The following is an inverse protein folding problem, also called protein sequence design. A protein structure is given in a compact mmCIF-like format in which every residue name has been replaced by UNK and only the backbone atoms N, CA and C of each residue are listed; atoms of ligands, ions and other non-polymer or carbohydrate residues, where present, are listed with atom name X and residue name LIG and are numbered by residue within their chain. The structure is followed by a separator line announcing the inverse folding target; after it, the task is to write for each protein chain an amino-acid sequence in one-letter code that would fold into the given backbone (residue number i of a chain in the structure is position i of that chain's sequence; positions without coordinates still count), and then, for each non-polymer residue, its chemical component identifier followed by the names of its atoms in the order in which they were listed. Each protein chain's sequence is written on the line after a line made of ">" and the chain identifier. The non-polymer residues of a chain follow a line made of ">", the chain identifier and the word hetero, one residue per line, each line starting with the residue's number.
data_IF_536459163365
#
_entry.id   IF_536459163365
#
_cell.length_a   1.000
_cell.length_b   1.000
_cell.length_c   1.000
_cell.angle_alpha   90.00
_cell.angle_beta   90.00
_cell.angle_gamma   90.00
#
_symmetry.space_group_name_H-M   'P 1'
#
loop_
_entity.id
_entity.type
_entity.pdbx_description
1 polymer ?
#
# COMPACT_ATOMS: atom_id res chain seq x y z
N UNK A 1 -77.51 8.87 9.79
CA UNK A 1 -76.18 9.09 9.92
C UNK A 1 -75.65 7.43 9.78
N UNK A 2 -74.53 7.50 8.72
CA UNK A 2 -73.84 5.99 8.07
C UNK A 2 -73.15 6.05 9.08
N UNK A 3 -72.98 4.69 9.94
CA UNK A 3 -71.45 4.24 10.22
C UNK A 3 -71.47 2.66 9.65
N UNK A 4 -70.06 2.40 9.38
CA UNK A 4 -69.56 1.76 8.38
C UNK A 4 -69.05 0.67 9.44
N UNK A 5 -69.28 -0.59 8.40
CA UNK A 5 -69.20 -1.99 8.89
C UNK A 5 -66.97 -2.31 8.92
N UNK A 6 -66.16 -2.58 9.65
CA UNK A 6 -64.99 -3.02 9.47
C UNK A 6 -64.72 -4.43 10.03
N UNK A 7 -64.31 -5.25 9.34
CA UNK A 7 -64.62 -6.87 8.78
C UNK A 7 -62.96 -6.90 9.63
N UNK A 8 -63.62 -8.79 10.53
CA UNK A 8 -62.52 -9.95 10.91
C UNK A 8 -61.34 -9.54 10.63
N UNK A 9 -60.17 -9.80 11.12
CA UNK A 9 -58.90 -10.15 10.80
C UNK A 9 -58.24 -11.65 11.09
N UNK A 10 -58.21 -12.61 10.85
CA UNK A 10 -57.91 -14.04 10.93
C UNK A 10 -56.40 -14.15 10.86
N UNK A 11 -56.42 -14.61 12.34
CA UNK A 11 -55.26 -14.88 13.40
C UNK A 11 -53.99 -16.20 12.40
N UNK A 12 -53.35 -15.53 11.41
CA UNK A 12 -51.98 -16.79 11.53
C UNK A 12 -51.56 -17.02 12.53
N UNK A 13 -51.37 -17.93 12.79
CA UNK A 13 -50.22 -19.02 13.92
C UNK A 13 -48.78 -18.64 13.35
N UNK A 14 -47.74 -18.41 14.56
CA UNK A 14 -46.58 -18.42 13.96
C UNK A 14 -45.74 -19.76 14.44
N UNK A 15 -45.02 -20.31 13.66
CA UNK A 15 -44.29 -21.47 13.98
C UNK A 15 -43.11 -20.61 14.81
N UNK A 16 -42.63 -22.06 15.84
CA UNK A 16 -41.76 -22.06 16.80
C UNK A 16 -40.32 -21.80 15.61
N UNK A 17 -39.22 -21.24 15.77
CA UNK A 17 -37.65 -21.69 15.32
C UNK A 17 -37.19 -22.59 15.90
N UNK A 18 -37.02 -23.94 15.41
CA UNK A 18 -36.09 -24.83 15.73
C UNK A 18 -34.60 -24.37 15.35
N UNK A 19 -33.61 -24.50 16.28
CA UNK A 19 -32.46 -24.36 16.69
C UNK A 19 -31.66 -25.25 15.89
N UNK A 20 -31.42 -24.72 14.70
CA UNK A 20 -30.29 -25.53 13.94
C UNK A 20 -28.27 -24.87 13.84
N UNK A 21 -27.52 -24.92 14.48
CA UNK A 21 -26.20 -24.74 14.12
C UNK A 21 -25.86 -25.08 12.71
N UNK A 22 -25.85 -24.57 12.01
CA UNK A 22 -24.41 -24.64 11.31
C UNK A 22 -23.33 -23.71 11.04
N UNK A 23 -22.18 -24.25 11.06
CA UNK A 23 -20.82 -24.01 11.00
C UNK A 23 -21.11 -23.01 9.87
N UNK A 24 -20.39 -21.71 10.10
CA UNK A 24 -20.18 -20.39 9.13
C UNK A 24 -18.44 -20.36 9.75
N UNK A 25 -17.66 -21.14 8.79
CA UNK A 25 -16.26 -20.57 8.98
C UNK A 25 -16.21 -18.91 9.13
N UNK A 26 -15.15 -18.72 9.97
CA UNK A 26 -14.68 -17.06 10.25
C UNK A 26 -15.14 -16.00 9.08
N UNK A 27 -16.36 -15.72 8.99
CA UNK A 27 -15.93 -13.88 8.51
C UNK A 27 -15.38 -13.19 9.90
N UNK A 28 -14.05 -12.81 9.58
CA UNK A 28 -13.60 -11.77 9.86
C UNK A 28 -14.06 -10.45 9.66
N UNK A 29 -14.98 -9.87 10.05
CA UNK A 29 -14.73 -8.36 9.53
C UNK A 29 -14.42 -7.46 10.62
N UNK A 30 -12.94 -7.54 9.87
CA UNK A 30 -11.75 -6.58 10.13
C UNK A 30 -12.58 -5.09 9.80
N UNK A 31 -13.03 -4.43 11.12
CA UNK A 31 -12.96 -2.75 11.11
C UNK A 31 -11.78 -2.55 11.37
N UNK A 32 -10.76 -2.50 9.93
CA UNK A 32 -9.41 -1.90 9.58
C UNK A 32 -9.50 -0.34 10.30
N UNK A 33 -9.09 0.02 11.42
CA UNK A 33 -9.14 1.18 11.95
C UNK A 33 -8.30 1.82 10.67
N UNK A 34 -8.54 2.20 9.72
CA UNK A 34 -7.35 3.16 8.44
C UNK A 34 -7.73 4.60 9.09
N UNK A 35 -6.78 4.85 10.10
CA UNK A 35 -6.08 6.07 9.94
C UNK A 35 -5.52 6.32 8.42
N UNK A 36 -6.35 7.31 7.48
CA UNK A 36 -5.48 7.65 6.58
C UNK A 36 -3.93 8.30 7.03
N UNK A 37 -2.91 7.68 6.71
CA UNK A 37 -1.84 8.25 7.49
C UNK A 37 -1.45 9.48 6.76
N UNK A 38 -1.52 10.57 7.67
CA UNK A 38 -1.69 12.08 7.11
C UNK A 38 0.20 12.44 6.87
N UNK A 39 0.22 13.58 6.38
CA UNK A 39 1.00 14.80 7.05
C UNK A 39 1.07 15.39 7.73
N UNK A 40 -0.36 15.42 8.38
CA UNK A 40 -1.00 16.32 9.46
C UNK A 40 -0.16 15.65 10.57
N UNK A 41 -0.37 14.02 10.51
CA UNK A 41 -0.21 13.30 11.56
C UNK A 41 1.03 12.91 11.99
N UNK A 42 2.17 13.97 11.30
CA UNK A 42 3.95 13.86 10.70
C UNK A 42 4.50 15.18 11.39
N UNK A 43 4.06 16.43 10.42
CA UNK A 43 4.16 17.42 10.50
C UNK A 43 2.49 18.39 10.80
N UNK A 44 2.44 18.11 12.82
CA UNK A 44 1.92 18.93 13.56
C UNK A 44 2.41 20.16 13.29
N UNK A 45 1.21 21.49 12.61
CA UNK A 45 1.67 22.26 12.49
C UNK A 45 2.23 23.46 13.84
N UNK A 46 3.88 23.40 13.46
CA UNK A 46 4.36 24.52 15.06
C UNK A 46 4.02 26.09 14.77
N UNK A 47 2.70 26.34 14.80
CA UNK A 47 2.07 27.31 14.88
C UNK A 47 2.23 27.83 16.04
N UNK A 48 3.15 28.48 16.65
CA UNK A 48 3.05 28.48 17.82
C UNK A 48 1.84 30.17 17.67
N UNK A 49 1.13 30.16 18.25
CA UNK A 49 0.10 31.11 18.35
C UNK A 49 0.82 32.28 19.37
N UNK A 50 1.95 33.13 19.13
CA UNK A 50 2.41 34.20 19.69
C UNK A 50 1.24 35.44 19.45
N UNK A 51 0.81 35.53 20.45
CA UNK A 51 -0.55 36.07 20.63
C UNK A 51 -1.18 35.80 21.55
N UNK A 52 -0.90 35.91 22.97
CA UNK A 52 -1.38 35.83 24.30
C UNK A 52 -0.39 37.80 25.17
N UNK A 53 -0.56 38.42 24.41
CA UNK A 53 -0.14 39.57 25.38
C UNK A 53 -0.66 39.20 26.94
N UNK A 54 -0.02 39.16 27.87
CA UNK A 54 0.27 39.02 29.41
C UNK A 54 0.55 40.60 29.51
N UNK A 55 -0.09 41.13 30.41
CA UNK A 55 0.67 42.69 30.87
C UNK A 55 1.95 42.63 31.70
N UNK A 56 2.63 43.66 31.41
CA UNK A 56 3.29 43.97 32.51
C UNK A 56 2.78 44.22 33.75
N UNK A 57 3.07 43.24 34.95
CA UNK A 57 3.49 43.98 36.25
C UNK A 57 4.95 43.49 37.13
N UNK A 58 5.23 44.60 37.55
CA UNK A 58 6.77 44.68 37.83
C UNK A 58 6.28 44.20 39.38
N UNK A 59 7.41 43.73 40.21
CA UNK A 59 7.99 43.25 41.26
C UNK A 59 7.18 42.20 42.04
N UNK A 60 8.87 41.59 42.57
CA UNK A 60 8.76 41.21 43.77
C UNK A 60 10.35 39.91 43.67
N UNK A 61 10.54 40.62 44.35
CA UNK A 61 11.77 39.40 45.30
C UNK A 61 12.21 38.07 44.88
N UNK A 62 13.52 37.69 44.64
CA UNK A 62 14.30 36.24 45.12
C UNK A 62 14.35 35.49 45.64
N UNK A 63 12.89 34.45 45.32
CA UNK A 63 12.82 33.17 46.44
C UNK A 63 14.53 31.85 45.97
N UNK A 64 14.91 31.79 46.73
CA UNK A 64 15.90 30.83 46.98
C UNK A 64 15.16 29.50 46.95
N UNK A 65 15.72 28.61 45.56
CA UNK A 65 15.45 27.36 45.82
C UNK A 65 16.42 26.19 46.76
N UNK A 66 15.80 25.87 47.45
CA UNK A 66 16.28 24.89 48.73
C UNK A 66 16.20 23.93 47.94
N UNK A 67 17.98 23.05 48.13
CA UNK A 67 18.44 22.14 47.91
C UNK A 67 18.22 21.41 49.52
N UNK A 68 17.70 20.08 49.13
CA UNK A 68 17.48 18.82 49.76
C UNK A 68 16.97 17.45 49.55
N UNK A 69 17.62 16.57 49.51
CA UNK A 69 17.63 15.30 50.05
C UNK A 69 18.72 14.50 49.04
N UNK A 70 20.12 14.55 50.68
CA UNK A 70 20.92 13.55 50.76
C UNK A 70 20.31 12.34 50.66
N UNK A 71 20.91 10.92 50.38
CA UNK A 71 20.99 9.97 50.78
C UNK A 71 22.38 8.97 51.28
N UNK A 72 23.09 9.35 52.34
CA UNK A 72 24.25 9.00 52.90
C UNK A 72 24.51 7.61 52.94
N UNK A 73 25.79 7.22 52.23
CA UNK A 73 26.27 5.63 52.30
C UNK A 73 27.15 5.30 53.22
N UNK A 74 26.91 4.07 54.10
CA UNK A 74 27.64 3.48 54.86
C UNK A 74 27.28 2.15 55.04
N UNK A 75 27.84 1.00 54.53
CA UNK A 75 28.30 -0.11 55.44
C UNK A 75 28.82 -1.24 54.37
N UNK A 76 30.02 -1.52 54.17
CA UNK A 76 30.80 -2.55 53.36
C UNK A 76 30.71 -3.90 53.67
N UNK A 77 31.31 -4.60 53.57
CA UNK A 77 31.66 -6.41 53.50
C UNK A 77 31.31 -7.17 51.86
N UNK A 78 32.28 -7.85 51.08
CA UNK A 78 33.30 -8.01 51.10
C UNK A 78 33.54 -9.13 49.96
N UNK A 79 34.87 -9.31 49.33
CA UNK A 79 34.87 -9.98 48.02
C UNK A 79 35.15 -11.18 47.98
N UNK A 80 34.17 -11.96 47.60
CA UNK A 80 34.13 -13.60 46.99
C UNK A 80 34.39 -14.10 45.66
N UNK A 81 35.56 -14.18 46.12
CA UNK A 81 36.30 -14.82 44.32
C UNK A 81 36.19 -15.96 44.83
N UNK A 82 35.81 -16.84 43.50
CA UNK A 82 35.61 -18.18 42.68
C UNK A 82 34.90 -19.14 42.25
N UNK A 83 35.38 -19.92 40.99
CA UNK A 83 35.12 -20.49 40.05
C UNK A 83 34.35 -19.86 39.27
N UNK A 84 34.79 -19.83 37.37
CA UNK A 84 35.12 -20.92 37.14
C UNK A 84 34.72 -21.28 35.84
N UNK A 85 35.63 -21.18 34.16
CA UNK A 85 34.54 -21.56 32.79
C UNK A 85 34.59 -22.94 33.04
N UNK A 86 32.50 -23.25 32.84
CA UNK A 86 32.70 -24.08 32.49
C UNK A 86 32.58 -24.33 30.39
N UNK A 87 33.21 -25.48 30.36
CA UNK A 87 33.75 -25.55 28.98
C UNK A 87 32.87 -27.15 28.61
N UNK A 88 32.49 -27.01 26.83
CA UNK A 88 31.64 -28.11 26.13
C UNK A 88 30.69 -28.94 26.86
N UNK A 89 30.19 -29.20 25.79
CA UNK A 89 29.41 -29.94 25.51
C UNK A 89 28.52 -29.77 23.63
N UNK A 90 29.63 -30.42 23.00
CA UNK A 90 28.80 -30.99 21.49
C UNK A 90 28.07 -32.00 21.66
N UNK A 91 26.98 -32.61 21.02
CA UNK A 91 26.27 -33.70 21.05
C UNK A 91 25.46 -33.73 19.92
N UNK A 92 25.19 -34.23 18.78
CA UNK A 92 25.35 -36.12 18.32
C UNK A 92 25.92 -36.07 16.84
N UNK A 93 27.19 -36.41 16.50
CA UNK A 93 26.80 -37.23 15.11
C UNK A 93 25.76 -38.38 14.82
N UNK A 94 25.35 -37.90 13.54
CA UNK A 94 24.62 -39.15 12.76
C UNK A 94 25.18 -39.72 11.93
N UNK A 95 26.04 -40.71 11.73
CA UNK A 95 26.95 -42.07 11.07
C UNK A 95 25.99 -42.97 10.51
N UNK A 96 25.57 -43.05 9.63
CA UNK A 96 25.75 -44.06 8.69
C UNK A 96 25.53 -45.42 9.01
N UNK A 97 24.14 -46.05 8.19
CA UNK A 97 24.73 -47.28 7.40
C UNK A 97 23.31 -48.42 7.86
N UNK A 98 22.93 -49.16 7.24
CA UNK A 98 22.62 -50.66 6.83
C UNK A 98 21.07 -50.44 7.21
N UNK A 99 19.69 -51.32 5.88
CA UNK A 99 20.71 -52.02 5.24
C UNK A 99 19.53 -52.04 3.79
N UNK A 100 19.82 -53.05 2.77
CA UNK A 100 19.31 -53.49 1.62
C UNK A 100 17.52 -54.41 2.17
N UNK A 101 17.43 -54.15 0.59
CA UNK A 101 16.14 -55.60 -0.06
C UNK A 101 15.87 -54.65 -1.54
N UNK A 102 15.66 -55.09 -2.31
CA UNK A 102 15.95 -55.09 -3.64
C UNK A 102 14.20 -55.45 -4.17
N UNK A 103 13.83 -54.10 -4.76
CA UNK A 103 12.14 -54.75 -5.55
C UNK A 103 12.68 -54.12 -7.02
N UNK A 104 12.34 -55.44 -7.56
CA UNK A 104 12.28 -55.51 -8.96
C UNK A 104 11.24 -54.51 -9.99
N UNK A 105 11.28 -53.93 -11.10
CA UNK A 105 9.85 -53.48 -11.50
C UNK A 105 10.84 -53.08 -12.90
N UNK A 106 11.38 -53.78 -13.69
CA UNK A 106 11.71 -53.99 -15.28
C UNK A 106 10.54 -53.11 -16.05
N UNK A 107 10.95 -51.97 -16.90
CA UNK A 107 10.22 -51.44 -17.92
C UNK A 107 11.15 -51.43 -18.98
N UNK A 108 10.35 -51.66 -20.18
CA UNK A 108 12.13 -51.29 -21.24
C UNK A 108 12.48 -50.15 -21.33
N UNK A 109 13.46 -49.96 -21.68
CA UNK A 109 14.13 -48.32 -22.79
C UNK A 109 14.09 -49.15 -23.96
N UNK A 110 13.76 -48.60 -24.95
CA UNK A 110 13.86 -48.70 -26.30
C UNK A 110 15.36 -46.96 -26.53
N UNK A 111 16.14 -48.20 -26.75
CA UNK A 111 17.48 -47.08 -27.34
C UNK A 111 17.31 -46.54 -28.94
N UNK A 112 16.87 -45.97 -29.62
CA UNK A 112 16.91 -44.95 -30.67
C UNK A 112 18.34 -45.10 -31.01
N UNK A 113 18.70 -45.83 -31.52
CA UNK A 113 20.07 -45.60 -32.55
C UNK A 113 19.83 -45.25 -33.77
N UNK A 114 20.20 -44.20 -33.62
CA UNK A 114 20.50 -43.93 -35.44
C UNK A 114 21.65 -43.41 -36.03
N UNK A 115 22.46 -43.87 -36.09
CA UNK A 115 23.54 -43.57 -36.23
C UNK A 115 23.54 -44.21 -38.32
N UNK A 116 23.79 -43.50 -38.92
CA UNK A 116 24.18 -43.50 -40.05
C UNK A 116 24.87 -42.12 -41.01
N UNK A 117 26.12 -42.80 -40.74
CA UNK A 117 27.04 -42.16 -41.92
C UNK A 117 27.39 -42.12 -42.54
N UNK A 118 26.88 -41.62 -43.97
CA UNK A 118 28.03 -41.89 -45.16
C UNK A 118 27.88 -40.49 -46.11
N UNK A 119 29.22 -39.99 -46.96
CA UNK A 119 29.35 -38.72 -46.83
C UNK A 119 29.25 -38.30 -48.47
N UNK A 120 29.80 -36.82 -48.29
CA UNK A 120 30.29 -36.24 -49.63
C UNK A 120 29.60 -35.33 -50.52
N UNK A 121 29.88 -34.06 -50.53
CA UNK A 121 29.78 -33.53 -51.91
C UNK A 121 29.00 -32.68 -52.66
N UNK A 122 28.36 -31.49 -52.74
CA UNK A 122 28.01 -30.96 -53.76
C UNK A 122 28.08 -28.97 -53.55
N UNK A 123 29.17 -29.07 -54.01
CA UNK A 123 29.17 -27.16 -53.93
C UNK A 123 27.64 -26.57 -55.03
N UNK A 124 27.16 -25.98 -54.56
CA UNK A 124 26.17 -25.27 -55.31
C UNK A 124 25.14 -23.68 -54.60
N UNK A 125 25.96 -22.97 -55.17
CA UNK A 125 25.14 -21.94 -54.65
C UNK A 125 23.74 -21.50 -55.34
N UNK A 126 23.11 -20.90 -53.81
CA UNK A 126 21.80 -20.39 -54.33
C UNK A 126 21.60 -19.03 -53.26
N UNK A 127 21.94 -18.12 -53.68
CA UNK A 127 21.38 -16.44 -53.05
C UNK A 127 19.77 -16.90 -52.77
N UNK A 128 19.16 -17.49 -51.71
CA UNK A 128 17.78 -16.84 -51.16
C UNK A 128 17.90 -15.53 -50.48
N UNK A 129 18.03 -14.59 -51.03
CA UNK A 129 16.95 -13.55 -50.49
C UNK A 129 15.99 -13.52 -50.29
N UNK A 130 15.76 -13.81 -48.91
CA UNK A 130 14.43 -14.22 -48.39
C UNK A 130 13.55 -12.38 -47.91
N UNK A 131 12.41 -12.54 -48.41
CA UNK A 131 12.04 -11.12 -48.09
C UNK A 131 12.46 -10.43 -46.83
N UNK A 132 12.70 -9.18 -46.18
CA UNK A 132 12.41 -8.86 -45.15
C UNK A 132 11.43 -9.28 -44.09
N UNK A 133 11.44 -10.29 -43.27
CA UNK A 133 10.66 -10.01 -42.07
C UNK A 133 10.05 -8.84 -41.77
N UNK A 134 9.16 -8.26 -42.00
CA UNK A 134 8.48 -7.52 -41.60
C UNK A 134 8.39 -6.70 -40.38
N UNK A 135 8.94 -5.32 -40.71
CA UNK A 135 9.01 -4.37 -39.40
C UNK A 135 7.67 -4.31 -38.75
N UNK A 136 7.33 -5.07 -37.95
CA UNK A 136 6.10 -4.82 -37.22
C UNK A 136 5.91 -3.58 -36.85
N UNK A 137 5.00 -2.51 -37.17
CA UNK A 137 4.86 -1.33 -36.59
C UNK A 137 4.84 -1.36 -35.15
N UNK A 138 6.46 -0.67 -34.40
CA UNK A 138 6.70 -0.78 -33.05
C UNK A 138 5.48 -0.38 -32.64
N UNK A 139 4.60 -1.32 -31.94
CA UNK A 139 3.56 -0.74 -31.09
C UNK A 139 3.28 0.69 -30.54
N UNK A 140 3.07 1.80 -30.46
CA UNK A 140 3.31 2.84 -29.80
C UNK A 140 3.41 2.37 -28.62
N UNK A 141 4.06 2.35 -27.73
CA UNK A 141 4.13 1.98 -26.26
C UNK A 141 3.86 3.41 -25.45
N UNK A 142 2.50 3.64 -25.48
CA UNK A 142 2.11 4.46 -24.97
C UNK A 142 2.16 4.25 -22.88
N UNK A 143 1.77 5.38 -22.65
CA UNK A 143 1.71 5.23 -21.14
C UNK A 143 1.26 4.14 -20.46
N UNK A 144 2.42 3.35 -20.11
CA UNK A 144 1.93 1.70 -19.24
C UNK A 144 0.98 2.30 -18.17
N UNK A 145 -0.20 1.80 -17.91
CA UNK A 145 -1.20 1.85 -17.18
C UNK A 145 -0.95 1.20 -15.96
N UNK A 146 -1.51 1.24 -14.49
CA UNK A 146 -1.60 0.64 -13.62
C UNK A 146 -2.53 -0.53 -13.90
N UNK A 147 -2.18 -1.49 -13.22
CA UNK A 147 -3.64 -2.84 -13.39
C UNK A 147 -4.63 -2.38 -12.62
N UNK A 148 -5.51 -2.09 -12.75
CA UNK A 148 -6.49 -1.67 -12.50
C UNK A 148 -6.83 -2.85 -10.99
N UNK A 149 -7.25 -2.44 -9.79
CA UNK A 149 -7.50 -2.94 -9.00
C UNK A 149 -9.22 -2.90 -8.05
N UNK A 150 -9.87 -3.65 -8.20
CA UNK A 150 -11.52 -3.81 -7.74
C UNK A 150 -11.23 -4.85 -6.72
N UNK A 151 -11.31 -4.87 -5.51
CA UNK A 151 -12.38 -5.47 -4.08
C UNK A 151 -13.44 -6.04 -4.90
N UNK A 152 -13.83 -7.63 -4.20
CA UNK A 152 -14.67 -8.23 -4.81
C UNK A 152 -16.12 -8.01 -4.16
N UNK A 153 -16.20 -7.02 -3.08
CA UNK A 153 -17.18 -6.65 -2.46
C UNK A 153 -17.96 -5.23 -3.37
N UNK A 154 -16.70 -5.01 -4.47
CA UNK A 154 -17.08 -3.65 -5.19
C UNK A 154 -17.29 -4.18 -6.80
N UNK A 155 -16.94 -5.23 -7.08
CA UNK A 155 -17.07 -6.00 -8.62
C UNK A 155 -18.17 -5.95 -9.15
N UNK A 156 -19.06 -6.06 -8.58
CA UNK A 156 -20.81 -5.63 -9.25
C UNK A 156 -21.09 -3.94 -9.31
N UNK A 157 -20.24 -3.64 -8.82
CA UNK A 157 -20.66 -1.70 -9.16
C UNK A 157 -19.44 -1.35 -10.16
N UNK A 158 -18.57 -2.05 -10.79
CA UNK A 158 -17.48 -1.34 -11.32
C UNK A 158 -17.99 -2.00 -12.48
N UNK A 159 -17.95 -1.09 -13.74
CA UNK A 159 -18.14 -2.18 -15.51
C UNK A 159 -16.67 -2.25 -16.07
N UNK A 160 -16.59 -2.85 -16.62
CA UNK A 160 -15.20 -3.24 -17.31
C UNK A 160 -14.57 -1.96 -18.52
N UNK A 161 -15.47 -0.88 -18.58
CA UNK A 161 -14.59 0.12 -19.19
C UNK A 161 -14.15 1.47 -17.83
N UNK A 162 -14.04 0.67 -16.38
CA UNK A 162 -13.49 1.32 -15.20
C UNK A 162 -15.07 2.38 -14.66
N UNK A 163 -15.95 2.34 -15.15
CA UNK A 163 -17.19 3.37 -15.20
C UNK A 163 -17.84 2.96 -13.71
N UNK A 164 -17.60 3.29 -12.81
CA UNK A 164 -18.12 2.98 -10.91
C UNK A 164 -20.12 3.53 -11.44
N UNK A 165 -20.49 2.58 -10.64
CA UNK A 165 -21.97 2.47 -10.69
C UNK A 165 -22.14 2.73 -9.52
N UNK A 166 -22.97 4.08 -9.37
CA UNK A 166 -23.32 4.94 -8.01
C UNK A 166 -24.77 5.47 -8.41
N UNK A 167 -24.95 6.22 -6.77
CA UNK A 167 -26.18 7.01 -6.54
C UNK A 167 -25.56 8.18 -7.57
N UNK A 168 -27.21 8.85 -7.77
CA UNK A 168 -27.17 10.28 -8.70
C UNK A 168 -26.38 11.16 -7.25
N UNK A 169 -26.49 11.24 -6.01
CA UNK A 169 -25.61 11.95 -5.36
C UNK A 169 -23.94 11.32 -5.19
N UNK A 170 -23.59 10.36 -5.13
CA UNK A 170 -22.53 9.72 -5.32
C UNK A 170 -21.53 10.52 -6.86
N UNK A 171 -22.09 10.30 -7.66
CA UNK A 171 -21.95 10.69 -9.18
C UNK A 171 -21.53 12.27 -9.10
N UNK A 172 -22.37 12.61 -8.34
CA UNK A 172 -22.42 14.31 -8.40
C UNK A 172 -21.24 14.82 -7.05
N UNK A 173 -21.41 14.25 -6.19
CA UNK A 173 -20.10 14.59 -5.45
C UNK A 173 -18.39 14.29 -6.10
N UNK A 174 -18.49 13.05 -7.00
CA UNK A 174 -17.36 12.65 -7.12
C UNK A 174 -17.11 13.48 -8.46
N UNK A 175 -18.15 14.16 -9.12
CA UNK A 175 -17.70 15.48 -9.88
C UNK A 175 -17.25 16.77 -9.64
N UNK A 176 -18.35 17.20 -8.57
CA UNK A 176 -17.63 18.35 -7.53
C UNK A 176 -16.45 18.29 -7.14
N UNK A 177 -16.24 17.61 -6.75
CA UNK A 177 -14.61 17.72 -6.31
C UNK A 177 -13.38 16.69 -7.11
N UNK A 178 -13.65 16.39 -8.57
CA UNK A 178 -12.85 16.16 -9.71
C UNK A 178 -12.20 14.73 -9.10
N UNK A 179 -12.64 13.57 -8.01
CA UNK A 179 -12.59 12.95 -7.70
C UNK A 179 -12.26 11.44 -8.88
N UNK A 180 -11.60 10.99 -9.15
CA UNK A 180 -11.57 10.08 -10.23
C UNK A 180 -11.69 8.67 -9.25
N UNK A 181 -12.88 7.38 -9.99
CA UNK A 181 -12.80 6.55 -8.83
C UNK A 181 -12.31 5.03 -9.68
N UNK A 182 -11.74 5.44 -10.93
CA UNK A 182 -10.53 4.22 -11.68
C UNK A 182 -9.40 4.66 -11.44
N UNK A 183 -8.83 3.58 -10.71
CA UNK A 183 -7.67 3.55 -10.30
C UNK A 183 -6.71 3.03 -11.77
N UNK A 184 -7.48 2.46 -12.37
CA UNK A 184 -6.60 1.68 -13.68
C UNK A 184 -6.58 2.91 -14.85
N UNK A 185 -6.53 4.30 -14.69
CA UNK A 185 -6.80 5.18 -15.23
C UNK A 185 -5.22 6.01 -14.89
N UNK A 186 -4.73 5.22 -13.65
CA UNK A 186 -3.26 6.15 -13.06
C UNK A 186 -2.11 5.37 -14.21
N UNK A 187 -1.18 6.08 -14.41
CA UNK A 187 0.05 6.02 -15.29
C UNK A 187 0.89 5.65 -14.23
N UNK A 188 1.66 4.24 -14.68
CA UNK A 188 3.07 3.92 -14.15
C UNK A 188 4.13 5.05 -14.11
N UNK A 189 4.45 5.11 -12.47
CA UNK A 189 5.62 6.00 -12.06
C UNK A 189 6.63 5.46 -13.23
N UNK A 190 7.21 6.17 -13.90
CA UNK A 190 8.38 5.65 -14.62
C UNK A 190 9.65 6.90 -14.33
N UNK A 191 10.50 6.01 -14.12
CA UNK A 191 12.20 6.94 -13.97
C UNK A 191 13.04 6.29 -14.68
N UNK A 192 14.44 6.81 -14.04
CA UNK A 192 15.75 6.14 -14.29
C UNK A 192 15.74 5.03 -13.80
N UNK A 193 17.12 4.57 -14.06
CA UNK A 193 17.34 2.93 -13.48
C UNK A 193 17.20 2.88 -12.10
N UNK A 194 17.15 4.23 -11.31
CA UNK A 194 17.31 4.05 -9.72
C UNK A 194 16.37 3.68 -9.35
N UNK A 195 14.82 4.40 -10.18
CA UNK A 195 13.42 3.87 -9.48
C UNK A 195 12.86 2.66 -9.63
N UNK A 196 13.55 2.00 -11.33
CA UNK A 196 13.23 0.26 -11.84
C UNK A 196 14.41 -0.46 -10.53
N UNK A 197 15.15 0.16 -9.98
CA UNK A 197 15.86 -0.95 -9.07
C UNK A 197 14.92 -0.42 -7.78
N UNK A 198 14.54 0.40 -7.40
CA UNK A 198 13.86 0.48 -5.78
C UNK A 198 12.36 -0.27 -6.06
N UNK A 199 11.91 -0.02 -6.93
CA UNK A 199 10.80 -1.18 -7.37
C UNK A 199 10.69 -2.38 -7.34
N UNK A 200 11.97 -3.05 -7.90
CA UNK A 200 12.62 -4.40 -7.66
C UNK A 200 12.69 -5.18 -6.00
N UNK A 201 13.62 -4.03 -5.49
CA UNK A 201 14.29 -4.40 -4.26
C UNK A 201 12.91 -4.37 -3.32
N UNK A 202 12.30 -3.44 -3.30
CA UNK A 202 11.22 -3.41 -2.33
C UNK A 202 9.97 -4.40 -3.09
N UNK A 203 9.85 -4.87 -4.03
CA UNK A 203 8.72 -5.17 -4.83
C UNK A 203 7.52 -4.82 -4.96
N UNK A 204 7.57 -3.30 -5.49
CA UNK A 204 6.75 -2.69 -5.42
C UNK A 204 6.38 -2.04 -6.64
N UNK A 205 5.17 -1.70 -6.93
CA UNK A 205 4.87 -1.07 -8.17
C UNK A 205 4.13 0.64 -7.75
N UNK A 206 4.36 1.16 -8.48
CA UNK A 206 4.02 2.87 -8.33
C UNK A 206 3.42 3.33 -9.60
N UNK A 207 1.90 4.01 -9.13
CA UNK A 207 1.14 4.63 -10.14
C UNK A 207 1.04 5.93 -9.59
N UNK A 208 1.19 6.80 -10.52
CA UNK A 208 0.47 7.84 -10.18
C UNK A 208 -0.98 8.91 -11.23
N UNK A 209 -1.08 9.64 -10.85
CA UNK A 209 -2.47 10.54 -11.53
C UNK A 209 -2.59 11.77 -11.29
N UNK A 210 -2.56 12.69 -11.94
CA UNK A 210 -2.77 13.99 -11.28
C UNK A 210 -3.83 14.62 -10.98
N UNK A 211 -5.33 13.83 -10.84
CA UNK A 211 -6.22 13.68 -10.54
C UNK A 211 -6.22 12.80 -9.10
N UNK A 212 -7.06 13.44 -8.43
CA UNK A 212 -7.57 12.42 -7.07
C UNK A 212 -7.97 11.25 -7.32
N UNK A 213 -7.61 10.18 -6.80
CA UNK A 213 -8.39 9.04 -7.16
C UNK A 213 -8.50 8.41 -5.80
N UNK A 214 -9.62 7.84 -6.11
CA UNK A 214 -10.76 7.39 -4.80
C UNK A 214 -9.81 5.92 -4.39
N UNK A 215 -9.82 6.00 -2.96
CA UNK A 215 -8.93 4.70 -2.68
C UNK A 215 -10.04 3.56 -3.32
N UNK A 216 -9.21 2.27 -3.66
CA UNK A 216 -10.40 1.23 -4.48
C UNK A 216 -11.21 0.91 -2.77
N UNK A 217 -10.56 0.40 -2.10
CA UNK A 217 -11.39 0.10 -0.81
C UNK A 217 -12.64 0.46 -0.14
N UNK A 218 -12.66 2.45 -0.91
CA UNK A 218 -13.72 2.75 -0.51
C UNK A 218 -14.55 2.78 -1.43
N UNK A 219 -14.64 2.52 -2.68
CA UNK A 219 -15.59 2.43 -3.74
C UNK A 219 -16.81 1.49 -3.11
N UNK A 220 -16.95 0.52 -2.44
CA UNK A 220 -18.35 0.52 -1.27
C UNK A 220 -19.17 1.28 -0.44
N UNK A 221 -18.79 2.59 -0.27
CA UNK A 221 -19.63 3.49 0.25
C UNK A 221 -19.95 4.30 -1.07
N UNK A 222 -19.96 4.21 -1.79
CA UNK A 222 -20.57 5.01 -3.27
C UNK A 222 -21.56 3.98 -4.10
N UNK A 223 -21.80 2.47 -3.01
CA UNK A 223 -22.69 1.78 -4.29
C UNK A 223 -24.36 2.28 -4.83
N UNK A 224 -24.66 1.91 -5.65
CA UNK A 224 -26.14 2.50 -6.29
C UNK A 224 -26.86 2.25 -5.54
N UNK A 225 -27.44 1.74 -4.02
CA UNK A 225 -28.60 1.36 -3.29
C UNK A 225 -28.10 2.56 -2.70
N UNK A 226 -26.74 3.59 -2.38
CA UNK A 226 -26.55 4.45 -1.06
C UNK A 226 -25.75 3.54 -0.32
N UNK A 227 -25.07 4.09 1.03
CA UNK A 227 -24.59 3.71 1.91
C UNK A 227 -24.21 4.43 3.02
N UNK A 228 -24.87 3.52 4.22
CA UNK A 228 -25.31 4.47 5.76
C UNK A 228 -23.93 5.69 6.27
N UNK A 229 -22.74 4.47 6.01
CA UNK A 229 -21.51 5.76 6.14
C UNK A 229 -21.17 6.57 4.77
N UNK A 230 -21.86 6.11 3.39
CA UNK A 230 -21.74 7.64 2.23
C UNK A 230 -21.13 9.07 3.10
N UNK A 231 -22.15 9.97 3.73
CA UNK A 231 -21.95 11.00 3.96
C UNK A 231 -21.23 11.61 4.88
N UNK A 232 -20.48 10.42 5.66
CA UNK A 232 -18.83 10.37 6.32
C UNK A 232 -18.05 10.33 5.36
N UNK A 233 -17.85 9.43 4.91
CA UNK A 233 -16.87 9.24 3.65
C UNK A 233 -16.38 10.67 2.35
N UNK A 234 -17.73 10.83 2.24
CA UNK A 234 -17.84 12.33 1.42
C UNK A 234 -17.33 13.32 2.07
N UNK A 235 -17.14 13.46 3.15
CA UNK A 235 -17.39 14.67 4.24
C UNK A 235 -15.70 14.21 4.14
N UNK A 236 -14.74 13.24 4.50
CA UNK A 236 -13.49 12.97 4.58
C UNK A 236 -12.97 13.50 3.26
N UNK A 237 -13.50 13.24 2.10
CA UNK A 237 -12.68 13.19 1.05
C UNK A 237 -12.99 14.65 0.42
N UNK A 238 -14.05 15.42 0.89
CA UNK A 238 -14.53 16.65 0.67
C UNK A 238 -12.79 17.68 1.19
N UNK A 239 -12.95 17.05 2.57
CA UNK A 239 -11.48 17.43 2.96
C UNK A 239 -10.18 17.43 2.92
N UNK A 240 -10.23 16.42 2.65
CA UNK A 240 -8.72 16.17 1.90
C UNK A 240 -8.57 16.36 0.60
N UNK A 241 -9.77 16.84 -0.31
CA UNK A 241 -9.32 17.49 -1.57
C UNK A 241 -8.83 19.12 -1.47
N UNK A 242 -9.40 19.64 -0.30
CA UNK A 242 -9.32 21.44 0.02
C UNK A 242 -7.79 21.16 1.18
N UNK A 243 -7.73 20.18 1.94
CA UNK A 243 -6.12 20.31 2.26
C UNK A 243 -4.99 19.63 1.78
N UNK A 244 -5.35 18.86 0.85
CA UNK A 244 -4.31 17.57 0.50
C UNK A 244 -3.94 17.84 -0.84
N UNK A 245 -2.68 18.88 -1.49
CA UNK A 245 -2.66 18.67 -3.03
C UNK A 245 -2.33 17.49 -2.96
N UNK A 246 -1.29 16.22 -2.83
CA UNK A 246 -0.81 15.27 -3.05
C UNK A 246 -1.62 14.36 -2.02
N UNK A 247 -2.25 13.02 -2.72
CA UNK A 247 -2.82 11.92 -1.75
C UNK A 247 -1.43 10.89 -1.98
N UNK A 248 -1.04 10.00 -1.21
CA UNK A 248 -0.41 8.83 -0.90
C UNK A 248 -1.11 7.66 -0.30
N UNK A 249 -1.49 7.06 -1.34
CA UNK A 249 -1.99 5.49 -0.69
C UNK A 249 -1.04 4.52 -1.08
N UNK A 250 -1.16 3.51 0.25
CA UNK A 250 0.16 2.62 0.30
C UNK A 250 -1.29 1.13 0.01
N UNK A 251 -1.06 0.26 -0.80
CA UNK A 251 -1.68 -0.86 -0.32
C UNK A 251 -1.18 -2.30 -0.42
N UNK A 252 -0.65 -2.99 0.69
CA UNK A 252 0.15 -4.29 0.61
C UNK A 252 -0.77 -5.61 0.29
N UNK A 253 -0.39 -6.05 -0.41
CA UNK A 253 -1.03 -7.83 -0.72
C UNK A 253 0.17 -8.54 -0.72
N UNK A 254 -0.12 -10.00 -0.61
CA UNK A 254 0.86 -10.91 0.19
C UNK A 254 0.72 -11.33 1.39
N UNK A 255 -0.23 -12.35 1.71
CA UNK A 255 -0.10 -12.98 2.94
C UNK A 255 0.41 -12.63 4.08
N UNK A 256 0.94 -11.42 4.22
CA UNK A 256 1.28 -11.31 5.70
C UNK A 256 0.11 -10.91 6.32
N UNK A 257 0.62 -10.31 7.89
CA UNK A 257 -0.16 -9.85 8.85
C UNK A 257 -0.43 -8.73 8.47
N UNK A 258 -1.81 -8.34 9.29
CA UNK A 258 -2.39 -6.94 9.11
C UNK A 258 -1.63 -5.86 9.52
N UNK A 259 -1.40 -5.84 11.23
CA UNK A 259 0.23 -5.35 11.51
C UNK A 259 1.34 -4.88 10.67
N UNK A 260 2.04 -6.02 10.17
CA UNK A 260 3.34 -5.83 9.27
C UNK A 260 2.36 -5.25 7.81
N UNK A 261 1.48 -5.25 7.32
CA UNK A 261 0.74 -4.37 6.22
C UNK A 261 0.77 -3.05 6.59
N UNK A 262 0.27 -2.61 7.87
CA UNK A 262 -0.01 -1.39 8.01
C UNK A 262 1.66 -0.66 9.04
N UNK A 263 2.25 -1.60 9.08
CA UNK A 263 3.48 -0.66 9.38
C UNK A 263 4.43 -0.45 8.09
N UNK A 264 4.35 -1.44 7.11
CA UNK A 264 4.90 -1.19 5.75
C UNK A 264 4.01 0.03 4.84
N UNK A 265 2.75 0.53 5.17
CA UNK A 265 2.02 0.96 4.46
C UNK A 265 2.61 2.98 5.79
N UNK A 266 2.51 2.64 6.78
CA UNK A 266 3.07 3.77 6.90
C UNK A 266 4.24 3.79 6.70
N UNK A 267 5.50 3.30 7.14
CA UNK A 267 6.57 3.64 6.66
C UNK A 267 7.23 3.77 4.93
N UNK A 268 6.51 3.31 4.65
CA UNK A 268 6.83 3.66 2.59
C UNK A 268 6.06 4.98 2.67
N UNK A 269 4.46 5.78 2.85
CA UNK A 269 4.05 6.75 2.92
C UNK A 269 4.79 7.81 3.54
N UNK A 270 5.14 7.86 4.67
CA UNK A 270 6.20 8.24 5.71
C UNK A 270 7.32 9.34 5.17
N UNK A 271 8.29 8.25 4.66
CA UNK A 271 9.38 7.80 4.05
C UNK A 271 9.23 9.03 2.77
N UNK A 272 8.01 9.01 1.85
CA UNK A 272 8.06 9.62 0.28
C UNK A 272 7.23 10.98 0.96
N UNK A 273 6.79 11.49 1.85
CA UNK A 273 6.46 12.45 2.40
C UNK A 273 7.81 13.26 3.02
N UNK A 274 8.33 12.81 3.88
CA UNK A 274 9.80 13.37 4.35
C UNK A 274 10.91 13.69 3.40
N UNK A 275 10.67 12.56 2.02
CA UNK A 275 11.84 13.54 1.25
C UNK A 275 10.72 14.06 0.52
N UNK A 276 9.67 14.30 -0.19
CA UNK A 276 8.72 15.57 -0.59
C UNK A 276 9.38 17.00 0.30
N UNK A 277 9.46 16.95 1.40
CA UNK A 277 9.46 17.82 2.24
C UNK A 277 10.70 18.57 2.49
N UNK A 278 11.89 17.39 2.47
CA UNK A 278 13.49 17.87 1.84
C UNK A 278 13.58 18.35 0.20
N UNK A 279 12.65 17.99 -0.36
CA UNK A 279 12.75 19.26 -1.89
C UNK A 279 12.21 20.12 -1.69
N UNK A 280 11.47 20.90 -0.71
CA UNK A 280 10.87 21.96 -0.16
C UNK A 280 9.26 21.77 -0.65
N UNK A 281 8.90 20.63 -0.78
CA UNK A 281 7.26 20.84 -1.07
C UNK A 281 6.27 20.88 0.15
N UNK A 282 5.46 21.39 0.35
CA UNK A 282 4.95 21.86 1.28
C UNK A 282 3.47 21.84 1.35
N UNK A 283 2.60 20.74 1.86
CA UNK A 283 1.33 20.60 1.60
C UNK A 283 0.38 21.56 2.13
N UNK A 284 0.73 22.25 2.82
CA UNK A 284 0.22 23.72 3.52
C UNK A 284 0.15 25.06 2.52
N UNK A 285 1.00 25.02 1.69
CA UNK A 285 1.09 25.80 0.97
C UNK A 285 0.22 25.92 -0.42
N UNK A 286 -0.71 26.94 -0.85
CA UNK A 286 -1.43 26.45 -1.96
C UNK A 286 -1.11 25.72 -3.20
N UNK A 287 -1.40 24.97 -3.66
CA UNK A 287 -1.31 24.04 -5.05
C UNK A 287 0.41 23.05 -4.77
N UNK A 288 0.73 22.84 -3.37
CA UNK A 288 2.03 22.34 -3.32
C UNK A 288 3.04 22.14 -3.98
N UNK A 289 3.81 23.74 -4.19
CA UNK A 289 4.54 24.12 -4.54
C UNK A 289 5.79 23.75 -4.11
N UNK A 290 7.21 22.65 -4.90
CA UNK A 290 8.26 23.05 -4.58
C UNK A 290 8.99 24.36 -4.88
N UNK A 291 10.15 24.49 -4.23
CA UNK A 291 10.99 25.47 -4.72
C UNK A 291 11.27 25.58 -6.15
N UNK A 292 11.25 24.36 -6.90
CA UNK A 292 11.71 24.60 -8.30
C UNK A 292 10.22 24.95 -9.42
N UNK A 293 9.33 24.68 -8.43
CA UNK A 293 8.39 25.26 -9.42
C UNK A 293 7.10 23.88 -9.69
N UNK A 294 7.55 22.56 -9.82
CA UNK A 294 6.73 21.91 -9.65
C UNK A 294 5.75 22.02 -8.62
N UNK A 295 4.31 21.91 -9.19
CA UNK A 295 3.23 21.72 -8.56
C UNK A 295 3.11 20.43 -8.42
N UNK A 296 3.00 19.46 -7.45
CA UNK A 296 2.77 17.93 -7.21
C UNK A 296 1.69 17.86 -6.47
N UNK A 297 0.31 17.10 -7.25
CA UNK A 297 -0.88 17.61 -7.26
C UNK A 297 -1.21 16.16 -7.91
N UNK A 298 -2.19 15.16 -6.53
CA UNK A 298 -3.31 14.48 -7.28
C UNK A 298 -2.56 13.42 -6.50
N UNK A 299 -2.70 12.15 -7.28
CA UNK A 299 -2.34 10.87 -6.35
C UNK A 299 -1.31 9.55 -6.67
N UNK A 300 -0.59 9.45 -5.51
CA UNK A 300 0.84 8.53 -5.74
C UNK A 300 0.04 7.38 -5.20
N UNK A 301 -0.30 5.91 -5.85
CA UNK A 301 -0.33 4.76 -5.37
C UNK A 301 1.09 3.89 -5.08
N UNK A 302 0.94 3.42 -4.47
CA UNK A 302 2.22 2.18 -3.95
C UNK A 302 1.48 0.53 -3.76
N UNK A 303 1.76 0.21 -4.42
CA UNK A 303 1.23 -1.44 -4.53
C UNK A 303 2.40 -2.03 -4.27
N UNK A 304 2.39 -2.89 -2.81
CA UNK A 304 3.42 -3.46 -2.31
C UNK A 304 3.05 -4.95 -2.34
N UNK A 305 3.79 -5.82 -3.13
CA UNK A 305 3.78 -7.16 -3.11
C UNK A 305 4.31 -7.99 -2.47
N UNK A 306 5.42 -7.76 -1.92
CA UNK A 306 6.18 -8.51 -1.01
C UNK A 306 6.37 -7.57 0.31
N UNK A 307 5.95 -7.19 1.33
CA UNK A 307 6.08 -6.73 2.42
C UNK A 307 7.12 -6.71 3.67
N UNK A 308 7.34 -8.31 3.38
CA UNK A 308 8.77 -8.51 4.16
C UNK A 308 10.20 -8.02 3.30
N UNK A 309 9.86 -8.44 2.14
CA UNK A 309 10.99 -7.90 1.31
C UNK A 309 11.60 -6.59 1.49
N UNK A 310 9.87 -5.71 1.32
CA UNK A 310 10.24 -4.69 1.48
C UNK A 310 10.76 -3.79 3.28
N UNK A 311 10.27 -4.58 3.89
CA UNK A 311 10.15 -4.53 5.29
C UNK A 311 12.35 -3.88 6.03
N UNK A 312 12.62 -5.53 4.90
CA UNK A 312 14.35 -5.32 5.13
C UNK A 312 15.08 -4.00 4.83
N UNK A 313 14.33 -3.50 3.77
CA UNK A 313 15.11 -2.38 2.88
C UNK A 313 14.83 -0.87 3.79
N UNK A 314 16.42 0.08 3.26
CA UNK A 314 16.19 1.21 4.09
C UNK A 314 15.24 2.13 3.40
N UNK A 315 13.97 2.54 4.45
CA UNK A 315 12.65 3.38 4.27
C UNK A 315 13.51 5.12 3.07
N UNK A 316 14.94 5.56 3.58
CA UNK A 316 14.87 6.87 3.35
C UNK A 316 15.48 6.69 1.77
N UNK A 317 16.39 5.66 1.03
CA UNK A 317 16.79 5.13 0.13
C UNK A 317 14.98 5.86 -0.98
N UNK A 318 14.50 4.55 -0.47
CA UNK A 318 12.82 5.12 -1.17
C UNK A 318 12.28 5.86 -1.36
N UNK A 319 11.80 6.84 0.09
CA UNK A 319 11.27 8.27 0.02
C UNK A 319 12.55 9.02 -1.36
N UNK A 320 13.57 9.20 -1.17
CA UNK A 320 14.15 10.04 -1.97
C UNK A 320 14.16 9.75 -3.55
N UNK A 321 14.47 8.28 -3.49
CA UNK A 321 14.14 7.98 -5.12
C UNK A 321 12.61 8.20 -6.11
N UNK A 322 11.98 7.86 -4.77
CA UNK A 322 10.29 8.10 -5.42
C UNK A 322 10.06 9.98 -5.79
N UNK A 323 10.08 10.52 -4.45
CA UNK A 323 10.32 11.71 -4.58
C UNK A 323 10.65 12.42 -5.56
N UNK A 324 12.03 12.38 -6.03
CA UNK A 324 12.81 13.21 -7.27
C UNK A 324 12.19 12.62 -8.61
N UNK A 325 11.89 11.06 -8.59
CA UNK A 325 11.03 10.63 -9.31
C UNK A 325 9.69 10.94 -9.87
N UNK A 326 9.15 11.85 -8.97
CA UNK A 326 7.60 12.10 -8.72
C UNK A 326 7.93 13.57 -9.11
N UNK A 327 9.10 14.33 -8.62
CA UNK A 327 8.97 15.35 -8.79
C UNK A 327 8.82 16.15 -10.37
N UNK A 328 10.53 14.92 -10.59
CA UNK A 328 10.46 15.37 -11.91
C UNK A 328 9.74 14.51 -13.07
N UNK A 329 8.82 13.64 -12.65
CA UNK A 329 7.62 13.93 -13.43
C UNK A 329 6.49 14.61 -13.65
N UNK A 330 6.32 15.42 -12.84
CA UNK A 330 5.27 16.43 -12.53
C UNK A 330 6.16 17.60 -13.36
N UNK A 331 7.34 17.95 -13.28
CA UNK A 331 7.93 18.76 -14.57
C UNK A 331 7.54 18.49 -15.65
N UNK A 332 7.91 17.86 -16.60
CA UNK A 332 7.59 16.98 -17.93
C UNK A 332 6.09 16.69 -18.42
N UNK A 333 5.46 17.44 -17.68
CA UNK A 333 3.97 17.43 -17.70
C UNK A 333 3.37 18.88 -17.72
N UNK A 334 4.13 19.77 -16.93
CA UNK A 334 4.40 21.23 -17.39
C UNK A 334 4.73 21.57 -18.22
N UNK A 335 5.35 21.26 -19.21
CA UNK A 335 7.05 21.61 -20.12
C UNK A 335 5.94 21.10 -21.29
#
# INVERSE_FOLDING_TARGET
>A
MAITRAPWRPLLLLPRPESRAAHSSGIFIALQCRAYVTARDFFPDKSFDSNKSFGHDKNSGPKTFRSNKSFDSSKGFGPDKNSGPKTFRSNKSFDSSKGFGPDKNSGPKTFRHNKSFDPDRGSGSNKGFGPNKSSRPKKDSGPKLVRRFIPTDVAGFMRQDGKLLTDQPGRDFLIKYGIEPDNGRMVRLQGGWELSSVQKDYAVQLGYSPRHVLNPFDLRYFQPRGHPLSPKIKADYARMTQERPLWIFATVSGGASAVVRNIMQRKLTRAVYEALDKIGYHPSKPGGSSPEGARIRGTLWISVYDPCKAATQSRERFGTVVAGALAAHCKRQLA
#
